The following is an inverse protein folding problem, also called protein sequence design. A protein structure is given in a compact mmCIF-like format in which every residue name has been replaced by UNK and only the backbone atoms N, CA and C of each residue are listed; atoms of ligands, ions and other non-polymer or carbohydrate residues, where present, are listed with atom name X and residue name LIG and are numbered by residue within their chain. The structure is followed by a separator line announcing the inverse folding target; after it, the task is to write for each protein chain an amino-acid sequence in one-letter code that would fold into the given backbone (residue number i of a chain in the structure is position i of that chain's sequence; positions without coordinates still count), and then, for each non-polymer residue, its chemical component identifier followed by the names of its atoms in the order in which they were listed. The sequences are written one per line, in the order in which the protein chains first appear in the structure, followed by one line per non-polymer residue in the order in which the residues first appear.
data_IF_932191700168
#
_entry.id   IF_932191700168
#
_cell.length_a   1.000
_cell.length_b   1.000
_cell.length_c   1.000
_cell.angle_alpha   90.00
_cell.angle_beta   90.00
_cell.angle_gamma   90.00
#
_symmetry.space_group_name_H-M   'P 1'
#
loop_
_entity.id
_entity.type
_entity.pdbx_description
1 polymer ?
#
# COMPACT_ATOMS: atom_id res chain seq x y z
N UNK A 1 19.36 -3.59 41.00
CA UNK A 1 18.48 -3.19 40.26
C UNK A 1 17.60 -4.35 39.63
N UNK A 2 16.63 -5.18 39.64
CA UNK A 2 16.07 -6.14 39.30
C UNK A 2 15.62 -6.03 37.84
N UNK A 3 15.88 -6.31 36.93
CA UNK A 3 15.20 -6.00 35.53
C UNK A 3 14.41 -6.97 35.48
N UNK A 4 12.80 -6.22 35.63
CA UNK A 4 11.66 -7.77 35.70
C UNK A 4 11.60 -8.04 33.95
N UNK A 5 12.06 -9.61 33.80
CA UNK A 5 12.16 -10.09 32.08
C UNK A 5 10.74 -10.16 32.13
N UNK A 6 10.43 -9.31 30.74
CA UNK A 6 9.11 -9.77 30.30
C UNK A 6 8.99 -11.36 29.79
N UNK A 7 8.38 -12.30 30.57
CA UNK A 7 8.52 -13.31 30.07
C UNK A 7 7.22 -13.53 29.28
N UNK A 8 7.82 -13.62 27.64
CA UNK A 8 6.13 -14.11 26.62
C UNK A 8 6.01 -15.40 26.76
N UNK A 9 4.84 -15.43 27.79
CA UNK A 9 4.30 -16.89 28.15
C UNK A 9 3.50 -17.61 26.78
N UNK A 10 4.50 -18.24 25.75
CA UNK A 10 4.01 -18.86 24.41
C UNK A 10 4.38 -20.60 24.98
N UNK A 11 3.28 -21.18 25.04
CA UNK A 11 3.26 -22.43 25.17
C UNK A 11 3.75 -22.99 23.93
N UNK A 12 4.86 -23.52 23.94
CA UNK A 12 5.75 -24.16 23.30
C UNK A 12 5.11 -26.15 23.33
N UNK A 13 4.91 -26.80 22.71
CA UNK A 13 5.70 -27.99 22.60
C UNK A 13 6.83 -28.63 23.38
N UNK A 14 7.10 -29.33 24.38
CA UNK A 14 8.14 -29.86 24.86
C UNK A 14 9.14 -30.13 23.95
N UNK A 15 9.25 -30.64 22.96
CA UNK A 15 10.65 -31.16 21.37
C UNK A 15 10.83 -29.97 20.89
N UNK A 16 9.66 -29.08 20.69
CA UNK A 16 9.59 -27.40 20.23
C UNK A 16 10.61 -26.65 21.25
N UNK A 17 10.19 -26.54 22.01
CA UNK A 17 11.01 -26.20 23.37
C UNK A 17 12.36 -26.03 23.47
N UNK A 18 12.97 -27.50 23.47
CA UNK A 18 13.85 -27.94 23.60
C UNK A 18 14.69 -27.17 22.63
N UNK A 19 14.00 -27.65 20.95
CA UNK A 19 15.12 -27.42 20.20
C UNK A 19 15.26 -25.80 19.97
N UNK A 20 14.54 -24.90 20.42
CA UNK A 20 14.64 -23.50 20.15
C UNK A 20 15.47 -23.20 21.54
N UNK A 21 15.83 -24.03 22.19
CA UNK A 21 16.87 -23.42 23.71
C UNK A 21 17.92 -23.80 23.07
N UNK A 22 18.44 -25.23 22.33
CA UNK A 22 19.45 -25.48 21.31
C UNK A 22 19.71 -24.63 20.73
N UNK A 23 19.28 -23.81 19.79
CA UNK A 23 19.41 -23.42 18.83
C UNK A 23 19.79 -21.80 19.43
N UNK A 24 19.28 -21.22 20.47
CA UNK A 24 19.58 -20.58 21.80
C UNK A 24 21.57 -20.31 21.49
N UNK A 25 21.47 -21.39 22.72
CA UNK A 25 23.08 -21.51 23.28
C UNK A 25 23.52 -21.60 21.76
N UNK A 26 23.43 -22.66 21.09
CA UNK A 26 24.57 -22.61 19.80
C UNK A 26 24.96 -21.36 19.23
N UNK A 27 23.67 -20.24 19.47
CA UNK A 27 24.13 -18.83 18.78
C UNK A 27 24.59 -17.87 20.12
N UNK A 28 24.63 -18.37 21.36
CA UNK A 28 25.81 -17.56 22.27
C UNK A 28 24.52 -16.35 22.84
N UNK A 29 23.03 -16.85 23.15
CA UNK A 29 21.75 -15.68 23.24
C UNK A 29 21.29 -16.22 23.81
N UNK A 30 20.55 -15.72 25.30
CA UNK A 30 19.63 -16.02 26.05
C UNK A 30 18.18 -16.59 24.99
N UNK A 31 17.44 -17.29 25.51
CA UNK A 31 16.28 -18.05 24.58
C UNK A 31 15.24 -16.89 24.70
N UNK A 32 14.74 -15.60 25.20
CA UNK A 32 14.18 -14.84 25.27
C UNK A 32 14.53 -13.84 24.03
N UNK A 33 16.06 -13.61 24.26
CA UNK A 33 16.27 -12.85 23.37
C UNK A 33 16.90 -13.45 21.65
N UNK A 34 16.62 -14.95 21.98
CA UNK A 34 16.85 -15.44 20.53
C UNK A 34 14.99 -15.68 19.73
N UNK A 35 14.38 -15.50 20.99
CA UNK A 35 12.86 -15.59 20.41
C UNK A 35 12.56 -14.09 20.02
N UNK A 36 13.20 -13.00 20.65
CA UNK A 36 12.79 -12.03 20.25
C UNK A 36 13.89 -11.48 19.01
N UNK A 37 15.07 -11.99 18.60
CA UNK A 37 15.63 -11.51 17.21
C UNK A 37 15.03 -12.42 16.23
N UNK A 38 13.73 -13.64 16.19
CA UNK A 38 13.78 -14.42 15.38
C UNK A 38 12.11 -13.50 15.02
N UNK A 39 11.65 -13.20 16.00
CA UNK A 39 10.73 -11.93 15.81
C UNK A 39 10.52 -10.97 14.52
N UNK A 40 11.98 -10.57 15.30
CA UNK A 40 12.43 -9.25 14.42
C UNK A 40 13.31 -9.57 13.36
N UNK A 41 13.75 -10.51 13.25
CA UNK A 41 14.15 -11.20 11.68
C UNK A 41 13.20 -11.73 11.01
N UNK A 42 11.90 -12.11 11.05
CA UNK A 42 10.66 -12.53 10.66
C UNK A 42 10.13 -11.20 10.02
N UNK A 43 9.51 -10.31 10.90
CA UNK A 43 9.06 -9.06 10.82
C UNK A 43 10.27 -8.16 9.59
N UNK A 44 11.16 -7.79 10.13
CA UNK A 44 12.21 -7.32 9.31
C UNK A 44 11.96 -8.14 7.62
N UNK A 45 12.83 -9.33 7.77
CA UNK A 45 12.29 -10.01 6.06
C UNK A 45 10.89 -10.02 5.10
N UNK A 46 9.94 -9.87 6.34
CA UNK A 46 8.79 -9.15 5.72
C UNK A 46 8.23 -8.25 5.04
N UNK A 47 8.92 -7.38 5.99
CA UNK A 47 9.35 -6.09 5.74
C UNK A 47 9.75 -5.90 4.29
N UNK A 48 11.23 -5.81 4.12
CA UNK A 48 12.43 -6.32 3.15
C UNK A 48 11.39 -6.77 1.82
N UNK A 49 10.86 -8.39 1.89
CA UNK A 49 10.37 -8.18 0.75
C UNK A 49 9.13 -7.53 0.59
N UNK A 50 8.17 -7.25 1.06
CA UNK A 50 7.20 -6.42 0.55
C UNK A 50 7.60 -5.19 0.39
N UNK A 51 8.59 -4.24 0.64
CA UNK A 51 9.87 -3.20 0.08
C UNK A 51 9.85 -3.70 -1.76
N UNK A 52 10.71 -4.80 -1.56
CA UNK A 52 11.34 -5.53 -2.93
C UNK A 52 9.99 -5.80 -3.92
N UNK A 53 8.77 -5.79 -3.26
CA UNK A 53 7.88 -6.49 -4.43
C UNK A 53 7.22 -4.86 -5.05
N UNK A 54 7.43 -3.84 -3.50
CA UNK A 54 6.45 -2.64 -4.28
C UNK A 54 7.61 -2.17 -5.10
N UNK A 55 8.83 -1.86 -5.50
CA UNK A 55 9.98 -1.81 -5.98
C UNK A 55 9.62 -2.34 -7.70
N UNK A 56 9.78 -3.44 -7.52
CA UNK A 56 9.28 -4.38 -8.85
C UNK A 56 7.98 -3.69 -9.61
N UNK A 57 6.98 -3.50 -8.76
CA UNK A 57 5.93 -2.68 -9.44
C UNK A 57 6.11 -1.52 -9.87
N UNK A 58 7.28 -0.51 -9.06
CA UNK A 58 7.21 0.89 -9.59
C UNK A 58 8.30 0.68 -10.84
N UNK A 59 9.08 -0.34 -10.85
CA UNK A 59 9.92 -0.03 -12.05
C UNK A 59 9.18 -0.88 -13.09
N UNK A 60 8.86 -1.75 -13.36
CA UNK A 60 7.81 -2.19 -14.33
C UNK A 60 6.50 -1.45 -14.83
N UNK A 61 5.95 -0.91 -13.59
CA UNK A 61 4.38 -0.27 -13.91
C UNK A 61 4.62 1.02 -13.40
N UNK A 62 5.73 2.08 -12.53
CA UNK A 62 5.41 3.47 -12.26
C UNK A 62 4.99 4.41 -13.62
N UNK A 63 5.57 4.12 -14.55
CA UNK A 63 5.37 5.40 -16.01
C UNK A 63 4.12 4.64 -16.35
N UNK A 64 3.58 3.44 -16.54
CA UNK A 64 1.96 3.50 -17.03
C UNK A 64 1.10 3.88 -16.02
N UNK A 65 1.22 3.52 -14.78
CA UNK A 65 0.15 4.44 -13.44
C UNK A 65 0.69 5.81 -13.62
N UNK A 66 1.32 6.21 -13.53
CA UNK A 66 1.46 7.55 -13.85
C UNK A 66 1.00 8.60 -14.70
N UNK A 67 1.07 7.99 -15.96
CA UNK A 67 0.26 8.14 -17.05
C UNK A 67 -1.29 8.34 -17.18
N UNK A 68 -1.73 6.68 -16.47
CA UNK A 68 -3.20 6.41 -16.55
C UNK A 68 -3.65 7.53 -15.06
N UNK A 69 -3.13 7.50 -14.23
CA UNK A 69 -3.58 8.85 -13.24
C UNK A 69 -3.52 10.21 -13.91
N UNK A 70 -3.38 10.26 -14.21
CA UNK A 70 -2.79 11.86 -15.12
C UNK A 70 -4.32 11.86 -16.60
N UNK A 71 -4.46 10.95 -17.11
CA UNK A 71 -5.55 10.31 -18.00
C UNK A 71 -6.80 10.73 -17.37
N UNK A 72 -7.24 9.88 -15.92
CA UNK A 72 -7.94 10.13 -15.14
C UNK A 72 -8.50 11.48 -14.61
N UNK A 73 -7.39 12.14 -14.39
CA UNK A 73 -7.54 13.25 -13.46
C UNK A 73 -7.28 14.32 -14.66
N UNK A 74 -7.73 14.05 -15.56
CA UNK A 74 -8.29 15.13 -17.23
C UNK A 74 -9.17 15.35 -16.84
N UNK A 75 -9.43 16.63 -16.35
CA UNK A 75 -11.03 17.14 -17.03
C UNK A 75 -12.03 16.95 -17.63
N UNK A 76 -13.06 16.53 -17.53
CA UNK A 76 -13.76 15.81 -18.40
C UNK A 76 -14.14 17.40 -19.65
N UNK A 77 -13.96 16.63 -21.23
CA UNK A 77 -14.00 17.78 -21.97
C UNK A 77 -15.81 18.42 -21.65
N UNK A 78 -15.69 20.15 -21.11
CA UNK A 78 -16.70 20.12 -21.12
C UNK A 78 -17.61 20.15 -22.84
N UNK A 79 -18.50 19.74 -22.88
CA UNK A 79 -18.90 19.84 -24.00
C UNK A 79 -19.23 21.75 -24.48
N UNK A 80 -18.70 22.01 -24.71
CA UNK A 80 -18.89 24.17 -25.01
C UNK A 80 -19.78 24.05 -26.21
N UNK A 81 -20.77 24.40 -24.83
CA UNK A 81 -22.36 24.63 -25.85
C UNK A 81 -22.16 26.15 -26.27
N UNK A 82 -20.41 27.04 -26.45
CA UNK A 82 -20.60 28.19 -27.03
C UNK A 82 -20.84 28.14 -28.38
N UNK A 83 -21.84 29.28 -29.24
CA UNK A 83 -22.39 30.06 -30.34
C UNK A 83 -20.56 30.22 -30.78
N UNK A 84 -20.76 29.80 -32.32
CA UNK A 84 -18.95 29.71 -33.15
C UNK A 84 -18.71 31.28 -33.21
N UNK A 85 -17.76 31.51 -32.69
CA UNK A 85 -17.73 33.27 -32.52
C UNK A 85 -16.28 33.36 -31.95
N UNK A 86 -16.02 32.59 -30.95
CA UNK A 86 -14.81 33.31 -29.77
C UNK A 86 -13.78 32.09 -30.06
N UNK A 87 -13.21 31.76 -30.52
CA UNK A 87 -12.13 30.81 -30.84
C UNK A 87 -10.98 31.13 -30.83
N UNK A 88 -10.57 32.71 -30.24
CA UNK A 88 -9.19 33.66 -30.61
C UNK A 88 -8.50 33.97 -30.03
N UNK A 89 -9.39 33.58 -28.71
CA UNK A 89 -8.79 34.51 -27.61
C UNK A 89 -8.33 33.54 -26.04
N UNK A 90 -8.00 32.44 -26.43
CA UNK A 90 -7.92 31.48 -25.51
C UNK A 90 -6.46 30.54 -25.42
N UNK A 91 -5.61 31.64 -25.40
CA UNK A 91 -3.93 30.92 -24.79
C UNK A 91 -3.30 32.00 -23.90
N UNK A 92 -3.77 31.66 -22.78
CA UNK A 92 -3.41 32.10 -21.52
C UNK A 92 -2.59 30.85 -20.95
N UNK A 93 -1.44 30.78 -20.79
CA UNK A 93 -0.09 29.78 -20.33
C UNK A 93 -1.01 29.36 -19.16
N UNK A 94 -1.34 27.71 -19.33
CA UNK A 94 -0.71 27.05 -18.15
C UNK A 94 0.60 26.56 -17.62
N UNK A 95 0.78 27.26 -16.52
CA UNK A 95 2.03 27.08 -15.97
C UNK A 95 2.63 25.66 -15.71
N UNK A 96 1.64 24.75 -15.54
CA UNK A 96 1.94 23.19 -15.18
C UNK A 96 2.50 22.58 -16.80
N UNK A 97 3.21 22.91 -17.42
CA UNK A 97 3.92 22.41 -18.34
C UNK A 97 4.58 21.16 -18.14
N UNK A 98 4.45 19.97 -18.33
CA UNK A 98 5.23 18.35 -17.90
C UNK A 98 6.58 18.63 -18.01
N UNK A 99 7.28 18.48 -17.08
CA UNK A 99 8.70 18.47 -17.33
C UNK A 99 8.84 17.02 -17.06
N UNK A 100 8.86 15.94 -18.08
CA UNK A 100 9.67 14.67 -18.41
C UNK A 100 11.08 15.14 -18.09
N UNK A 101 11.39 14.67 -16.96
CA UNK A 101 12.92 14.69 -16.40
C UNK A 101 13.42 14.65 -15.04
N UNK A 102 14.02 13.84 -14.76
CA UNK A 102 13.94 13.11 -13.17
C UNK A 102 13.18 13.21 -12.57
N UNK A 103 12.18 11.57 -11.91
CA UNK A 103 11.27 11.67 -11.14
C UNK A 103 12.17 11.78 -9.42
N UNK A 104 11.48 13.09 -9.37
CA UNK A 104 11.96 13.67 -8.31
C UNK A 104 10.78 13.13 -7.14
N UNK A 105 10.79 12.27 -6.21
CA UNK A 105 9.79 12.20 -5.38
C UNK A 105 8.68 12.77 -5.16
N UNK A 106 7.33 12.80 -5.52
CA UNK A 106 6.25 13.33 -5.21
C UNK A 106 6.15 14.19 -3.96
N UNK A 107 5.91 15.60 -3.87
CA UNK A 107 5.77 15.90 -2.15
C UNK A 107 4.40 15.46 -1.95
N UNK A 108 4.50 15.53 -0.30
CA UNK A 108 3.18 15.26 0.19
C UNK A 108 2.36 16.81 0.35
N UNK A 109 1.12 16.59 -0.02
CA UNK A 109 0.44 17.90 0.15
C UNK A 109 -0.76 17.91 1.31
N UNK A 110 -0.85 16.25 1.73
CA UNK A 110 -1.78 16.17 3.12
C UNK A 110 -1.21 14.92 3.83
N UNK A 111 -0.47 15.24 5.13
CA UNK A 111 0.11 13.96 5.76
C UNK A 111 -1.28 13.14 6.59
N UNK A 112 -2.18 13.85 6.81
CA UNK A 112 -3.56 13.37 7.79
C UNK A 112 -4.18 11.93 6.72
N UNK A 113 -4.19 11.84 5.27
CA UNK A 113 -4.64 10.85 4.69
C UNK A 113 -3.81 9.48 5.02
N UNK A 114 -2.69 9.29 5.17
CA UNK A 114 -2.10 8.26 5.34
C UNK A 114 -2.09 7.98 6.46
N UNK A 115 -2.04 8.99 7.58
CA UNK A 115 -2.65 8.23 9.01
C UNK A 115 -3.73 7.81 9.36
N UNK A 116 -5.09 8.41 8.55
CA UNK A 116 -6.13 8.01 8.92
C UNK A 116 -6.17 6.87 8.12
N UNK A 117 -5.50 6.41 6.87
CA UNK A 117 -5.69 5.29 6.13
C UNK A 117 -5.10 3.78 7.24
N UNK A 118 -3.93 4.22 7.61
CA UNK A 118 -3.59 3.18 8.90
C UNK A 118 -4.58 3.05 9.77
N UNK A 119 -5.09 4.23 10.56
CA UNK A 119 -5.78 4.46 11.46
C UNK A 119 -7.39 3.13 11.45
N UNK A 120 -7.50 3.51 9.77
CA UNK A 120 -9.18 2.96 9.13
C UNK A 120 -8.48 1.21 9.03
N UNK A 121 -7.43 0.98 8.48
CA UNK A 121 -7.62 -0.51 7.97
C UNK A 121 -7.18 -1.43 9.63
N UNK A 122 -6.99 -0.67 10.79
CA UNK A 122 -6.34 -1.52 11.69
C UNK A 122 -7.67 -1.44 12.82
N UNK A 123 -9.01 -0.57 11.62
CA UNK A 123 -10.34 -0.13 13.07
C UNK A 123 -10.81 -1.30 13.60
N UNK A 124 -11.04 -1.17 15.05
CA UNK A 124 -11.86 -2.04 15.60
C UNK A 124 -13.15 -1.34 16.02
N UNK A 125 -14.37 -2.63 15.69
CA UNK A 125 -15.58 -2.24 16.76
C UNK A 125 -15.79 -3.08 17.98
N UNK A 126 -16.16 -2.55 19.18
CA UNK A 126 -16.58 -3.92 19.77
C UNK A 126 -15.38 -5.22 20.20
N UNK A 127 -14.07 -4.88 20.23
CA UNK A 127 -12.89 -5.70 19.86
C UNK A 127 -12.84 -6.81 18.80
N UNK A 128 -13.74 -6.66 17.36
CA UNK A 128 -14.15 -6.92 16.61
C UNK A 128 -13.27 -5.94 15.54
N UNK A 129 -12.19 -6.83 14.39
CA UNK A 129 -11.46 -6.17 13.72
C UNK A 129 -12.78 -5.91 12.23
N UNK A 130 -12.86 -4.24 12.02
CA UNK A 130 -13.28 -3.69 11.09
C UNK A 130 -13.39 -4.42 9.61
N UNK A 131 -12.35 -5.06 9.46
CA UNK A 131 -11.38 -5.64 8.36
C UNK A 131 -10.92 -6.68 8.37
N UNK A 132 -11.54 -7.70 8.10
CA UNK A 132 -11.49 -9.71 8.11
C UNK A 132 -10.53 -9.60 6.99
N UNK A 133 -9.43 -10.73 7.38
CA UNK A 133 -8.25 -11.16 6.93
C UNK A 133 -7.27 -9.84 6.00
N UNK A 134 -6.48 -10.36 5.57
CA UNK A 134 -5.31 -9.72 4.86
C UNK A 134 -5.69 -8.37 3.22
N UNK A 135 -6.71 -9.26 2.73
CA UNK A 135 -7.32 -8.35 1.41
C UNK A 135 -8.24 -7.27 1.94
N UNK A 136 -9.24 -7.25 2.77
CA UNK A 136 -10.18 -6.47 3.60
C UNK A 136 -9.10 -5.28 4.20
N UNK A 137 -8.02 -5.36 5.02
CA UNK A 137 -7.61 -4.56 5.08
C UNK A 137 -6.39 -3.87 4.45
N UNK A 138 -5.86 -4.38 3.11
CA UNK A 138 -4.91 -4.27 2.03
C UNK A 138 -5.92 -3.21 1.48
N UNK A 139 -7.21 -3.54 0.72
CA UNK A 139 -8.66 -3.09 0.84
C UNK A 139 -8.95 -1.58 1.00
N UNK A 140 -8.64 -1.66 2.63
CA UNK A 140 -9.26 0.01 3.24
C UNK A 140 -7.83 1.08 3.31
N UNK A 141 -6.73 0.30 3.10
CA UNK A 141 -5.61 1.12 2.55
C UNK A 141 -5.61 1.91 1.39
N UNK A 142 -5.69 0.74 0.09
CA UNK A 142 -5.92 1.45 -1.03
C UNK A 142 -7.11 2.31 -1.44
N UNK A 143 -8.14 1.71 -0.78
CA UNK A 143 -9.14 2.61 -0.85
C UNK A 143 -9.36 4.23 -0.37
N UNK A 144 -8.44 3.91 0.84
CA UNK A 144 -8.34 5.96 1.27
C UNK A 144 -7.00 6.28 0.56
N UNK A 145 -5.72 5.54 0.53
CA UNK A 145 -4.86 6.03 -0.06
C UNK A 145 -5.02 6.90 -1.86
N UNK A 146 -5.97 6.03 -2.52
CA UNK A 146 -5.94 6.05 -3.68
C UNK A 146 -7.33 7.17 -4.12
N UNK A 147 -7.72 7.31 -3.14
CA UNK A 147 -9.44 8.10 -3.25
C UNK A 147 -8.95 9.47 -2.67
N UNK A 148 -8.39 9.18 -1.62
CA UNK A 148 -7.69 11.07 -1.45
C UNK A 148 -6.48 11.75 -1.92
N UNK A 149 -6.80 12.69 -2.28
CA UNK A 149 -5.18 13.77 -3.27
C UNK A 149 -4.64 13.81 -1.95
N UNK A 150 -3.29 13.04 -1.60
CA UNK A 150 -1.97 13.55 -0.84
C UNK A 150 -1.06 13.44 -0.86
N UNK A 151 -0.68 13.11 -2.34
CA UNK A 151 0.67 13.89 -3.21
C UNK A 151 0.29 14.24 -4.19
N UNK A 152 1.29 15.14 -4.75
CA UNK A 152 1.40 15.86 -5.79
C UNK A 152 1.15 15.37 -6.96
N UNK A 153 1.36 14.22 -7.17
CA UNK A 153 1.26 13.07 -7.70
C UNK A 153 1.26 11.63 -7.67
N UNK A 154 1.46 10.48 -8.22
CA UNK A 154 1.44 9.37 -7.76
C UNK A 154 0.93 8.72 -7.27
N UNK A 155 -0.77 9.58 -7.01
CA UNK A 155 -1.46 8.79 -5.89
C UNK A 155 -1.77 7.21 -5.89
N UNK A 156 -1.93 6.86 -7.10
CA UNK A 156 -2.32 5.74 -7.67
C UNK A 156 -0.91 4.46 -7.73
N UNK A 157 -0.04 4.94 -8.05
CA UNK A 157 1.21 4.09 -7.86
C UNK A 157 1.58 3.77 -6.39
N UNK A 158 1.00 5.00 -5.40
CA UNK A 158 1.58 4.87 -3.93
C UNK A 158 0.38 3.52 -3.42
N UNK A 159 -0.98 3.44 -4.18
CA UNK A 159 -1.82 3.31 -3.63
C UNK A 159 -1.80 1.52 -3.76
N UNK A 160 -1.33 1.30 -5.56
CA UNK A 160 -0.76 -0.12 -5.55
C UNK A 160 0.31 -0.61 -4.59
N UNK A 161 1.49 -0.13 -5.15
CA UNK A 161 2.58 0.01 -4.06
C UNK A 161 2.53 -0.86 -2.59
N UNK A 162 1.88 -0.03 -1.96
CA UNK A 162 0.57 -0.31 -0.29
C UNK A 162 0.36 -1.87 -0.06
N UNK A 163 -0.70 -1.84 -1.53
CA UNK A 163 -1.26 -2.83 -1.71
C UNK A 163 -0.38 -4.10 -1.45
N UNK A 164 0.72 -4.41 -2.44
CA UNK A 164 1.29 -5.04 -2.82
C UNK A 164 2.30 -5.52 -1.35
N UNK A 165 3.18 -4.19 -1.19
CA UNK A 165 3.51 -4.18 0.32
C UNK A 165 2.70 -5.19 1.18
N UNK A 166 1.48 -4.83 1.60
CA UNK A 166 0.82 -5.15 2.82
C UNK A 166 0.27 -6.56 2.80
N UNK A 167 0.25 -7.09 1.12
CA UNK A 167 -0.12 -8.40 0.99
C UNK A 167 1.28 -9.30 1.28
N UNK A 168 2.27 -8.53 0.61
CA UNK A 168 3.71 -9.56 0.81
C UNK A 168 4.12 -9.65 2.05
N UNK A 169 4.29 -8.48 2.92
CA UNK A 169 4.26 -8.93 4.34
C UNK A 169 3.54 -9.63 5.19
N UNK A 170 2.55 -9.75 4.56
CA UNK A 170 1.40 -10.81 5.19
C UNK A 170 1.80 -12.11 4.24
N UNK A 171 2.74 -12.26 3.60
CA UNK A 171 3.15 -13.70 2.92
C UNK A 171 1.77 -13.99 1.98
N UNK A 172 1.16 -13.29 1.70
CA UNK A 172 0.59 -13.30 -0.02
C UNK A 172 1.29 -12.60 -0.90
N UNK A 173 2.00 -13.61 -1.63
CA UNK A 173 2.90 -12.90 -3.03
C UNK A 173 1.49 -12.51 -4.19
N UNK A 174 2.02 -11.19 -5.01
CA UNK A 174 1.03 -10.74 -6.16
C UNK A 174 2.12 -10.38 -6.82
N UNK A 175 1.44 -10.43 -8.13
CA UNK A 175 2.54 -9.66 -9.37
C UNK A 175 0.91 -9.26 -10.22
N UNK A 176 0.61 -7.83 -10.10
CA UNK A 176 -0.38 -7.32 -10.38
C UNK A 176 -0.36 -6.81 -12.30
N UNK A 177 -0.85 -7.76 -13.02
CA UNK A 177 -0.71 -7.26 -14.54
C UNK A 177 -1.57 -5.65 -14.73
N UNK A 178 -0.96 -5.49 -15.91
CA UNK A 178 -1.38 -3.74 -16.13
C UNK A 178 -2.96 -3.52 -16.32
N UNK A 179 -3.81 -5.06 -16.70
CA UNK A 179 -4.95 -4.73 -17.19
C UNK A 179 -5.37 -4.92 -15.35
N UNK A 180 -4.93 -5.08 -14.53
CA UNK A 180 -5.66 -5.77 -13.20
C UNK A 180 -5.39 -4.28 -12.78
N UNK A 181 -4.53 -3.51 -12.95
CA UNK A 181 -3.64 -2.32 -12.18
C UNK A 181 -4.59 -0.97 -12.74
N UNK A 182 -5.04 -1.06 -14.03
CA UNK A 182 -6.35 -0.28 -14.88
C UNK A 182 -7.58 -0.32 -14.59
N UNK A 183 -7.84 -1.94 -13.91
CA UNK A 183 -9.33 -1.85 -13.50
C UNK A 183 -9.19 -1.48 -11.75
N UNK A 184 -8.16 -1.66 -11.06
CA UNK A 184 -8.35 -0.90 -9.84
C UNK A 184 -8.11 0.48 -9.86
N UNK A 185 -7.71 0.95 -11.09
CA UNK A 185 -7.74 2.73 -11.14
C UNK A 185 -8.80 3.60 -11.35
N UNK A 186 -9.40 2.23 -12.08
CA UNK A 186 -11.00 2.96 -12.79
C UNK A 186 -12.31 2.76 -11.60
N UNK A 187 -11.63 1.16 -10.77
CA UNK A 187 -12.68 1.44 -9.55
C UNK A 187 -12.54 1.99 -8.10
N UNK A 188 -10.83 2.60 -8.53
CA UNK A 188 -10.82 3.73 -7.44
C UNK A 188 -11.09 5.18 -8.02
N UNK A 189 -11.60 5.52 -9.32
CA UNK A 189 -12.20 6.68 -9.77
C UNK A 189 -13.45 6.86 -9.63
N UNK A 190 -14.47 5.55 -9.59
CA UNK A 190 -15.79 5.86 -9.84
C UNK A 190 -16.21 5.98 -8.50
N UNK A 191 -16.84 7.38 -8.20
CA UNK A 191 -17.56 7.45 -7.35
C UNK A 191 -18.41 6.61 -6.50
N UNK A 192 -18.93 5.76 -6.62
CA UNK A 192 -19.41 4.35 -6.38
C UNK A 192 -18.40 3.27 -5.54
N UNK A 193 -17.40 3.41 -5.08
CA UNK A 193 -16.03 2.68 -5.20
C UNK A 193 -15.89 2.43 -3.94
N UNK A 194 -16.33 1.17 -3.56
CA UNK A 194 -16.12 0.94 -1.87
C UNK A 194 -15.06 -0.06 -1.30
N UNK A 195 -14.39 -0.73 -0.22
CA UNK A 195 -13.44 -1.62 0.56
C UNK A 195 -13.71 -2.47 -0.14
N UNK A 196 -14.85 -2.90 -0.13
CA UNK A 196 -15.50 -4.86 -0.12
C UNK A 196 -15.42 -5.09 -1.94
N UNK A 197 -15.26 -3.80 -2.83
CA UNK A 197 -15.25 -4.12 -4.13
C UNK A 197 -13.34 -3.87 -4.52
N UNK A 198 -13.09 -3.75 -3.78
CA UNK A 198 -11.59 -3.75 -3.99
C UNK A 198 -11.14 -5.00 -3.44
N UNK A 199 -11.58 -5.45 -2.16
CA UNK A 199 -11.31 -6.66 -1.33
C UNK A 199 -11.70 -7.94 -2.27
N UNK A 200 -12.37 -8.09 -2.84
CA UNK A 200 -13.29 -8.87 -4.11
C UNK A 200 -12.39 -9.11 -5.17
N UNK A 201 -11.17 -8.01 -5.49
CA UNK A 201 -10.59 -7.93 -6.90
C UNK A 201 -8.79 -8.15 -6.75
N UNK A 202 -8.57 -7.85 -5.12
CA UNK A 202 -7.24 -8.04 -5.12
C UNK A 202 -6.95 -9.77 -4.93
N UNK A 203 -7.64 -10.48 -4.54
CA UNK A 203 -7.42 -11.82 -4.51
C UNK A 203 -6.68 -12.50 -6.07
N UNK A 204 -7.33 -11.55 -7.51
CA UNK A 204 -7.19 -11.77 -8.48
C UNK A 204 -5.62 -11.48 -8.76
N UNK A 205 -4.42 -10.98 -8.28
CA UNK A 205 -3.24 -10.68 -8.84
C UNK A 205 -2.78 -11.96 -7.84
N UNK A 206 -2.33 -12.83 -8.79
CA UNK A 206 -1.42 -14.15 -8.50
C UNK A 206 -0.02 -13.64 -9.13
N UNK A 207 1.19 -14.50 -8.29
CA UNK A 207 2.38 -14.16 -8.45
C UNK A 207 2.92 -14.32 -10.11
#
# INVERSE_FOLDING_TARGET
MTSTKKQTQVRLDEGVLEACKAAARSRHLDYNRYVERLIVEDTTGARAAGMAAAQRLIDEHGAFLDGLEQQLDAPTPVRSRAPPGDLARRRVLDPRGSRAGRRRDPACDDYGVPIAAVARHRGELLDTPLYDGLFARAAALVHTLGRCRWLEGSNLTVACAAAVIYLEAGNIPVSPTREQLTALAHELNDPRCTTARIASFLPTWKP
#
